data_IF_024802982579
#
_entry.id   IF_024802982579
#
_cell.length_a   1.000
_cell.length_b   1.000
_cell.length_c   1.000
_cell.angle_alpha   90.00
_cell.angle_beta   90.00
_cell.angle_gamma   90.00
#
_symmetry.space_group_name_H-M   'P 1'
#
loop_
_entity.id
_entity.type
_entity.pdbx_description
1 polymer ?
#
# COMPACT_ATOMS: atom_id res chain seq x y z
N UNK A 1 -19.82 33.12 -3.65
CA UNK A 1 -19.98 32.41 -4.69
C UNK A 1 -19.02 30.70 -4.20
N UNK A 2 -20.01 29.81 -4.06
CA UNK A 2 -19.67 28.52 -3.12
C UNK A 2 -19.10 27.44 -4.64
N UNK A 3 -18.26 27.61 -4.86
CA UNK A 3 -17.50 26.85 -5.84
C UNK A 3 -17.93 25.33 -4.47
N UNK A 4 -18.63 24.21 -5.37
CA UNK A 4 -19.09 22.85 -5.17
C UNK A 4 -17.55 22.00 -5.94
N UNK A 5 -16.70 21.85 -4.91
CA UNK A 5 -16.01 20.65 -5.17
C UNK A 5 -16.11 19.53 -4.98
N UNK A 6 -16.35 18.62 -6.29
CA UNK A 6 -16.81 17.59 -6.27
C UNK A 6 -16.04 16.24 -5.56
N UNK A 7 -16.25 15.56 -4.90
CA UNK A 7 -15.05 15.21 -3.68
C UNK A 7 -15.04 13.97 -4.49
N UNK A 8 -13.74 13.40 -4.99
CA UNK A 8 -13.47 12.28 -5.88
C UNK A 8 -13.00 10.86 -4.77
N UNK A 9 -14.11 10.41 -4.55
CA UNK A 9 -14.02 9.01 -3.52
C UNK A 9 -14.45 7.81 -4.17
N UNK A 10 -13.45 6.53 -3.84
CA UNK A 10 -13.84 5.71 -4.09
C UNK A 10 -15.78 4.83 -4.11
N UNK A 11 -16.33 4.86 -4.98
CA UNK A 11 -17.58 4.30 -4.62
C UNK A 11 -17.47 2.59 -3.65
N UNK A 12 -18.97 2.65 -3.61
CA UNK A 12 -19.28 1.22 -2.25
C UNK A 12 -18.33 -0.09 -3.77
N UNK A 13 -18.51 0.07 -4.69
CA UNK A 13 -18.14 -0.82 -5.98
C UNK A 13 -16.28 -0.82 -6.15
N UNK A 14 -15.81 -0.06 -5.65
CA UNK A 14 -14.64 0.42 -6.03
C UNK A 14 -14.08 1.33 -7.39
N UNK A 15 -15.44 1.70 -7.52
CA UNK A 15 -15.63 2.98 -8.98
C UNK A 15 -15.07 4.03 -8.82
N UNK A 16 -14.09 4.49 -9.09
CA UNK A 16 -13.56 6.02 -8.73
C UNK A 16 -13.96 6.68 -9.30
N UNK A 17 -13.94 7.87 -8.59
CA UNK A 17 -14.83 9.00 -9.90
C UNK A 17 -13.69 10.45 -9.56
N UNK A 18 -13.80 11.12 -10.51
CA UNK A 18 -12.92 12.31 -10.03
C UNK A 18 -13.07 13.62 -9.29
N UNK A 19 -12.31 14.32 -8.90
CA UNK A 19 -12.47 15.41 -7.83
C UNK A 19 -11.44 15.31 -7.16
N UNK A 20 -11.43 16.87 -6.20
CA UNK A 20 -9.98 16.79 -5.36
C UNK A 20 -10.66 16.61 -4.04
N UNK A 21 -9.27 16.04 -3.57
CA UNK A 21 -9.20 16.08 -1.83
C UNK A 21 -8.15 16.06 -1.15
N UNK A 22 -8.02 16.01 0.36
CA UNK A 22 -7.19 15.03 0.94
C UNK A 22 -6.93 13.79 1.64
N UNK A 23 -6.49 13.34 1.63
CA UNK A 23 -6.53 12.00 2.69
C UNK A 23 -5.46 11.77 3.79
N UNK A 24 -6.20 11.97 5.04
CA UNK A 24 -5.66 11.33 6.38
C UNK A 24 -5.34 9.45 6.80
N UNK A 25 -5.78 8.94 5.71
CA UNK A 25 -5.92 7.49 5.69
C UNK A 25 -4.97 6.87 6.52
N UNK A 26 -5.59 5.83 7.37
CA UNK A 26 -3.97 5.38 7.60
C UNK A 26 -4.63 4.16 7.85
N UNK A 27 -3.78 3.29 6.39
CA UNK A 27 -3.61 1.48 6.37
C UNK A 27 -3.47 1.17 7.21
N UNK A 28 -4.20 -0.10 7.69
CA UNK A 28 -2.96 -0.94 8.88
C UNK A 28 -3.21 -2.15 8.59
N UNK A 29 -2.94 -3.31 8.89
CA UNK A 29 -3.46 -4.65 8.69
C UNK A 29 -4.57 -5.23 9.06
N UNK A 30 -5.91 -5.62 8.13
CA UNK A 30 -7.29 -5.54 7.98
C UNK A 30 -7.82 -4.73 7.43
N UNK A 31 -7.06 -4.09 6.37
CA UNK A 31 -7.90 -2.77 5.65
C UNK A 31 -7.82 -3.55 4.49
N UNK A 32 -9.28 -3.60 4.24
CA UNK A 32 -9.39 -4.13 2.80
C UNK A 32 -9.20 -2.99 1.00
N UNK A 33 -8.50 -3.48 0.55
CA UNK A 33 -8.21 -2.48 -1.27
C UNK A 33 -9.26 -2.63 -1.62
N UNK A 34 -9.56 -1.87 -2.18
CA UNK A 34 -10.64 -2.18 -3.64
C UNK A 34 -10.48 -1.33 -4.70
N UNK A 35 -9.35 -0.89 -4.63
CA UNK A 35 -8.97 -0.44 -6.19
C UNK A 35 -7.61 -0.75 -6.30
N UNK A 36 -6.58 -1.08 -5.33
CA UNK A 36 -5.21 -1.57 -6.07
C UNK A 36 -5.51 -3.01 -5.79
N UNK A 37 -4.80 -3.51 -7.06
CA UNK A 37 -4.49 -4.96 -7.25
C UNK A 37 -3.49 -5.61 -7.14
N UNK A 38 -2.60 -4.68 -7.21
CA UNK A 38 -1.18 -4.88 -7.12
C UNK A 38 0.13 -3.33 -6.50
N UNK A 39 1.28 -3.58 -6.02
CA UNK A 39 1.81 -1.73 -5.82
C UNK A 39 3.54 -2.22 -6.37
N UNK A 40 3.97 -1.56 -6.59
CA UNK A 40 5.20 -1.36 -6.65
C UNK A 40 5.82 0.10 -5.63
N UNK A 41 6.88 -0.36 -4.96
CA UNK A 41 7.18 0.16 -3.98
C UNK A 41 8.16 -0.02 -3.68
N UNK A 42 8.97 0.96 -2.76
CA UNK A 42 10.56 0.65 -2.30
C UNK A 42 10.84 -0.17 -1.13
N UNK A 43 12.09 -0.89 -0.58
CA UNK A 43 11.72 -1.17 0.62
C UNK A 43 12.30 -0.35 1.64
N UNK A 44 10.77 -0.67 2.88
CA UNK A 44 10.60 0.14 3.90
C UNK A 44 11.35 0.21 5.16
N UNK A 45 11.68 1.05 6.12
CA UNK A 45 12.31 0.15 6.97
C UNK A 45 11.62 -0.30 8.00
N UNK A 46 12.28 -1.03 8.77
CA UNK A 46 11.73 -1.95 10.42
C UNK A 46 11.07 -0.90 10.46
N UNK A 47 9.47 -1.03 11.29
CA UNK A 47 8.89 -0.87 12.02
C UNK A 47 7.80 1.07 11.21
N UNK A 48 8.87 0.87 10.79
CA UNK A 48 7.84 2.20 9.69
C UNK A 48 6.27 2.26 9.59
N UNK A 49 4.82 3.42 9.00
CA UNK A 49 3.86 3.21 8.50
C UNK A 49 3.94 2.42 6.92
N UNK A 50 4.93 2.74 6.25
CA UNK A 50 4.92 2.32 5.13
C UNK A 50 5.04 0.47 4.89
N UNK A 51 5.67 0.18 6.14
CA UNK A 51 5.93 -1.30 6.40
C UNK A 51 4.66 -1.69 6.47
N UNK A 52 3.79 -1.20 7.58
CA UNK A 52 2.39 -1.50 7.98
C UNK A 52 1.24 -1.34 6.84
N UNK A 53 1.58 -0.52 5.56
CA UNK A 53 0.68 -0.61 4.29
C UNK A 53 0.78 -2.06 3.60
N UNK A 54 2.37 -1.96 3.57
CA UNK A 54 2.98 -3.08 2.73
C UNK A 54 2.16 -4.68 3.37
N UNK A 55 2.82 -4.39 4.70
CA UNK A 55 2.15 -5.62 5.23
C UNK A 55 0.39 -5.91 5.16
N UNK A 56 -0.60 -4.61 5.03
CA UNK A 56 -2.09 -4.65 5.04
C UNK A 56 -2.00 -5.18 3.79
N UNK A 57 -1.47 -4.71 2.82
CA UNK A 57 -1.51 -5.53 1.27
C UNK A 57 -1.13 -6.81 0.84
N UNK A 58 0.11 -7.26 0.94
CA UNK A 58 0.64 -8.18 0.77
C UNK A 58 0.61 -9.33 1.80
N UNK A 59 -0.12 -8.99 3.39
CA UNK A 59 0.49 -10.07 4.32
C UNK A 59 1.70 -9.89 4.79
N UNK A 60 1.69 -9.97 5.96
CA UNK A 60 2.65 -9.71 6.97
C UNK A 60 3.72 -11.02 6.76
N UNK A 61 3.47 -11.94 7.18
CA UNK A 61 3.97 -13.13 6.63
C UNK A 61 5.32 -13.38 5.40
N UNK A 62 4.46 -13.03 4.34
CA UNK A 62 4.87 -12.61 3.02
C UNK A 62 5.85 -11.85 2.90
N UNK A 63 5.69 -10.18 3.51
CA UNK A 63 6.32 -9.51 3.70
C UNK A 63 8.09 -9.63 4.35
N UNK A 64 7.68 -9.97 5.53
CA UNK A 64 8.84 -10.54 6.44
C UNK A 64 9.67 -11.78 5.64
N UNK A 65 9.10 -12.45 4.99
CA UNK A 65 10.35 -13.49 4.26
C UNK A 65 10.91 -12.74 2.88
N UNK A 66 9.64 -11.55 2.20
CA UNK A 66 10.62 -11.34 1.28
C UNK A 66 11.73 -10.01 2.00
N UNK A 67 11.66 -9.56 2.77
CA UNK A 67 13.04 -8.48 3.40
C UNK A 67 13.81 -9.17 3.64
N UNK A 68 14.13 -10.84 4.64
CA UNK A 68 14.69 -11.83 4.54
C UNK A 68 15.89 -12.01 3.58
N UNK A 69 14.80 -12.20 2.58
CA UNK A 69 15.97 -12.59 1.21
C UNK A 69 16.37 -11.29 0.37
N UNK A 70 15.64 -10.29 0.60
CA UNK A 70 16.21 -9.18 0.15
C UNK A 70 17.98 -8.23 0.95
N UNK A 71 17.85 -9.22 2.39
CA UNK A 71 19.05 -8.40 3.08
C UNK A 71 19.82 -9.68 2.59
N UNK A 72 19.76 -10.87 2.82
CA UNK A 72 20.55 -12.15 2.17
C UNK A 72 21.14 -11.86 0.84
N UNK A 73 20.41 -11.72 -0.33
CA UNK A 73 20.74 -11.42 -1.63
C UNK A 73 21.42 -9.64 -1.72
N UNK A 74 21.65 -8.90 -0.72
CA UNK A 74 22.18 -7.27 -0.44
C UNK A 74 21.46 -6.53 -1.52
N UNK A 75 20.28 -6.81 -1.47
CA UNK A 75 19.77 -5.23 -1.79
C UNK A 75 19.74 -4.33 -1.37
N UNK A 76 19.98 -2.74 -1.94
CA UNK A 76 19.50 -1.28 -2.04
C UNK A 76 18.51 -1.14 -0.52
N UNK A 77 18.34 -0.71 0.20
CA UNK A 77 17.07 -0.37 0.81
C UNK A 77 16.44 1.07 0.93
N UNK A 78 15.52 1.93 1.36
CA UNK A 78 15.18 3.41 0.60
C UNK A 78 14.80 3.94 -0.25
N UNK A 79 14.51 5.12 -0.41
CA UNK A 79 14.27 6.02 -1.38
C UNK A 79 15.15 6.07 -2.58
N UNK A 80 16.03 5.26 -2.78
CA UNK A 80 16.79 5.25 -3.92
C UNK A 80 17.82 3.75 -4.22
N UNK A 81 17.14 2.83 -2.98
CA UNK A 81 17.51 1.67 -3.26
C UNK A 81 16.54 1.16 -4.36
N UNK A 82 16.83 -0.43 -4.10
CA UNK A 82 15.85 -1.31 -5.12
C UNK A 82 13.86 -1.31 -4.52
N UNK A 83 13.34 -1.70 -5.52
CA UNK A 83 11.66 -1.60 -5.49
C UNK A 83 11.49 -3.77 -4.98
N UNK A 84 10.29 -3.46 -4.62
CA UNK A 84 9.30 -4.24 -4.60
C UNK A 84 7.84 -4.54 -5.05
N UNK A 85 7.65 -5.59 -5.99
CA UNK A 85 6.64 -5.97 -6.35
C UNK A 85 5.52 -6.66 -5.83
N UNK A 86 4.94 -6.60 -5.11
CA UNK A 86 3.81 -7.00 -4.26
C UNK A 86 2.21 -6.90 -4.72
N UNK A 87 1.66 -8.35 -4.94
CA UNK A 87 0.08 -8.12 -4.60
C UNK A 87 -0.63 -8.52 -3.79
N UNK A 88 -1.98 -8.06 -4.00
CA UNK A 88 -3.05 -8.24 -3.19
C UNK A 88 -3.39 -9.65 -2.44
N UNK A 89 -2.85 -9.65 -0.72
CA UNK A 89 -3.29 -10.57 -0.04
C UNK A 89 -5.19 -10.95 -0.60
N UNK A 90 -5.29 -12.08 -0.64
CA UNK A 90 -7.21 -12.10 -0.95
C UNK A 90 -8.05 -12.42 -0.14
N UNK A 91 -9.03 -11.41 0.19
CA UNK A 91 -9.84 -11.42 1.34
C UNK A 91 -10.10 -12.46 2.12
N UNK A 92 -9.36 -13.04 3.54
CA UNK A 92 -10.00 -14.39 4.30
C UNK A 92 -8.54 -14.91 4.52
N UNK A 93 -7.35 -14.72 4.31
CA UNK A 93 -6.29 -15.39 4.11
C UNK A 93 -5.30 -15.09 5.64
#
# INVERSE_FOLDING_TARGET
>A
ARHDEERGRAGAGGELAAGTGSTSLFIVPGFHFRVVDALLTNFHLPRSTLLMLVSAFAGRERVLAAYREAVDAGYRFFSYGDAMLAERQPDGG
#
